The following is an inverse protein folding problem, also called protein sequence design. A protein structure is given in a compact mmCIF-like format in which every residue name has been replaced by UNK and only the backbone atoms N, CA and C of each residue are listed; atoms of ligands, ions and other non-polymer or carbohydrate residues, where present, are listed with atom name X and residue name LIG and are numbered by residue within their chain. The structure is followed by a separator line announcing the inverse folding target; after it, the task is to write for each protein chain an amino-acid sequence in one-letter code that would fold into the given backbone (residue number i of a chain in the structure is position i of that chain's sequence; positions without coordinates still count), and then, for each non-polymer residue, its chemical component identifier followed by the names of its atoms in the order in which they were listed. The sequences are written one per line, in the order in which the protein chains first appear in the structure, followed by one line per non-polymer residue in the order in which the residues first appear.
data_IF_626624434880
#
_entry.id   IF_626624434880
#
_cell.length_a   1.000
_cell.length_b   1.000
_cell.length_c   1.000
_cell.angle_alpha   90.00
_cell.angle_beta   90.00
_cell.angle_gamma   90.00
#
_symmetry.space_group_name_H-M   'P 1'
#
loop_
_entity.id
_entity.type
_entity.pdbx_description
1 polymer ?
#
# COMPACT_ATOMS: atom_id res chain seq x y z
N UNK A 1 -2.43 6.51 24.30
CA UNK A 1 -1.47 5.20 25.03
C UNK A 1 -1.63 4.59 23.75
N UNK A 2 -0.30 4.44 23.19
CA UNK A 2 0.33 3.54 21.87
C UNK A 2 0.87 2.91 23.41
N UNK A 3 0.40 1.02 23.02
CA UNK A 3 0.87 0.16 23.91
C UNK A 3 2.45 0.21 23.77
N UNK A 4 3.06 0.34 24.39
CA UNK A 4 4.52 -0.48 24.77
C UNK A 4 4.39 -1.53 24.47
N UNK A 5 5.52 -1.97 23.33
CA UNK A 5 5.40 -3.04 23.16
C UNK A 5 6.30 -4.06 24.20
N UNK A 6 5.73 -4.09 24.58
CA UNK A 6 6.59 -5.46 25.25
C UNK A 6 6.61 -7.14 24.90
N UNK A 7 7.27 -6.60 23.46
CA UNK A 7 7.05 -8.00 22.34
C UNK A 7 8.64 -7.74 22.09
N UNK A 8 8.98 -9.10 21.81
CA UNK A 8 10.80 -9.24 21.74
C UNK A 8 10.65 -8.15 20.19
N UNK A 9 12.32 -7.71 19.77
CA UNK A 9 12.27 -6.72 19.08
C UNK A 9 12.39 -7.74 17.60
N UNK A 10 11.27 -8.03 17.34
CA UNK A 10 10.94 -8.61 15.59
C UNK A 10 12.23 -8.44 15.16
N UNK A 11 12.57 -7.29 14.77
CA UNK A 11 14.18 -6.84 13.86
C UNK A 11 15.01 -7.84 14.55
N UNK A 12 15.48 -7.23 15.64
CA UNK A 12 16.67 -8.68 16.36
C UNK A 12 16.09 -10.36 15.69
N UNK A 13 15.37 -10.73 15.70
CA UNK A 13 14.92 -11.78 15.03
C UNK A 13 15.69 -12.02 13.70
N UNK A 14 15.38 -10.81 12.87
CA UNK A 14 15.38 -10.41 11.48
C UNK A 14 17.19 -10.51 11.39
N UNK A 15 17.83 -9.80 11.85
CA UNK A 15 19.48 -9.56 12.04
C UNK A 15 20.16 -11.27 12.24
N UNK A 16 19.70 -11.76 13.36
CA UNK A 16 20.09 -13.18 13.71
C UNK A 16 19.75 -13.97 12.07
N UNK A 17 18.40 -13.87 11.57
CA UNK A 17 17.97 -14.41 10.21
C UNK A 17 19.64 -14.22 9.59
N UNK A 18 20.00 -13.34 8.77
CA UNK A 18 20.99 -12.21 8.33
C UNK A 18 21.69 -12.72 8.55
N UNK A 19 22.68 -13.13 9.90
CA UNK A 19 23.42 -13.21 10.25
C UNK A 19 24.02 -15.05 10.11
N UNK A 20 22.95 -16.04 10.13
CA UNK A 20 23.71 -17.22 9.19
C UNK A 20 24.03 -16.84 7.63
N UNK A 21 23.82 -15.76 7.35
CA UNK A 21 23.89 -15.68 5.47
C UNK A 21 24.98 -14.89 5.29
N UNK A 22 25.05 -14.01 6.18
CA UNK A 22 26.06 -12.96 6.13
C UNK A 22 26.78 -12.79 7.43
N UNK A 23 27.91 -12.09 7.56
CA UNK A 23 29.09 -11.56 8.86
C UNK A 23 28.29 -10.36 9.50
N UNK A 24 27.38 -10.70 10.39
CA UNK A 24 26.79 -9.68 11.39
C UNK A 24 27.87 -9.12 12.49
N UNK A 25 28.40 -8.60 13.09
CA UNK A 25 28.70 -7.93 14.32
C UNK A 25 28.96 -7.10 14.86
N UNK A 26 28.36 -7.08 16.30
CA UNK A 26 28.89 -5.86 16.64
C UNK A 26 29.59 -4.48 16.96
N UNK A 27 29.41 -2.95 16.05
CA UNK A 27 30.08 -2.37 16.38
C UNK A 27 30.73 -1.66 17.47
N UNK A 28 29.22 -2.26 18.20
CA UNK A 28 29.64 -1.13 19.95
C UNK A 28 29.57 -2.10 21.04
N UNK A 29 30.16 -1.62 22.05
CA UNK A 29 29.58 -2.83 23.28
C UNK A 29 27.99 -2.46 23.62
N UNK A 30 27.49 -3.91 23.51
CA UNK A 30 26.04 -3.71 24.09
C UNK A 30 25.84 -3.58 25.67
N UNK A 31 25.22 -3.17 25.42
CA UNK A 31 24.77 -2.45 27.33
C UNK A 31 23.40 -2.51 27.73
N UNK A 32 23.00 -2.97 28.53
CA UNK A 32 21.57 -2.85 29.35
C UNK A 32 21.55 -1.19 29.98
N UNK A 33 20.20 -0.99 30.02
CA UNK A 33 20.03 0.20 30.54
C UNK A 33 20.47 0.62 31.62
N UNK A 34 21.10 -0.09 32.86
CA UNK A 34 21.86 0.37 33.82
C UNK A 34 23.32 0.75 33.99
N UNK A 35 23.56 0.48 32.07
CA UNK A 35 24.96 0.80 31.38
C UNK A 35 25.88 -0.54 31.66
N UNK A 36 25.58 -1.75 32.09
CA UNK A 36 26.14 -3.06 32.25
C UNK A 36 26.42 -3.95 31.16
N UNK A 37 27.74 -3.95 30.28
CA UNK A 37 28.18 -4.26 29.64
C UNK A 37 27.89 -5.95 28.84
N UNK A 38 26.43 -6.28 28.00
CA UNK A 38 26.04 -7.97 27.83
C UNK A 38 26.86 -8.39 27.32
N UNK A 39 27.56 -7.88 26.01
CA UNK A 39 28.22 -7.81 24.73
C UNK A 39 29.23 -6.70 24.43
N UNK A 40 30.85 -7.19 24.00
CA UNK A 40 31.38 -6.46 24.01
C UNK A 40 31.72 -6.38 21.91
N UNK A 41 31.97 -5.17 21.85
CA UNK A 41 32.17 -4.83 20.88
C UNK A 41 32.81 -6.46 19.70
N UNK A 42 32.73 -6.09 18.33
CA UNK A 42 33.53 -7.25 17.60
C UNK A 42 32.66 -9.01 18.01
N UNK A 43 31.99 -9.53 18.47
CA UNK A 43 31.09 -10.34 18.60
C UNK A 43 30.35 -10.26 17.48
N UNK A 44 30.13 -11.59 16.79
CA UNK A 44 29.29 -12.38 15.96
C UNK A 44 28.17 -12.45 16.29
N UNK A 45 26.78 -11.59 15.82
CA UNK A 45 25.80 -12.05 16.45
C UNK A 45 25.09 -13.49 15.74
N UNK A 46 24.99 -14.19 16.34
CA UNK A 46 24.36 -15.49 16.26
C UNK A 46 23.08 -15.51 17.02
N UNK A 47 22.46 -16.81 17.01
CA UNK A 47 20.75 -16.94 17.81
C UNK A 47 21.29 -17.37 19.36
N UNK A 48 22.51 -17.44 19.90
CA UNK A 48 22.59 -17.64 20.97
C UNK A 48 22.82 -16.43 21.89
N UNK A 49 23.44 -15.85 21.39
CA UNK A 49 24.18 -13.85 21.99
C UNK A 49 22.84 -13.13 21.82
N UNK A 50 21.68 -13.25 20.80
CA UNK A 50 20.72 -12.48 20.60
C UNK A 50 19.19 -12.59 21.80
N UNK A 51 19.23 -14.02 21.93
CA UNK A 51 18.52 -14.66 23.11
C UNK A 51 19.07 -14.10 24.35
N UNK A 52 20.56 -14.08 24.51
CA UNK A 52 20.73 -13.35 25.58
C UNK A 52 20.66 -11.65 25.89
N UNK A 53 20.65 -10.86 24.66
CA UNK A 53 20.50 -9.92 24.13
C UNK A 53 18.83 -9.69 24.57
N UNK A 54 18.09 -10.29 23.77
CA UNK A 54 16.33 -10.18 23.98
C UNK A 54 16.19 -10.51 25.33
N UNK A 55 16.83 -10.87 26.39
CA UNK A 55 16.38 -10.97 27.66
C UNK A 55 16.49 -10.00 28.89
N UNK A 56 17.22 -8.42 27.90
CA UNK A 56 17.64 -7.39 28.75
C UNK A 56 16.95 -6.38 27.89
N UNK A 57 16.50 -5.46 28.75
CA UNK A 57 16.26 -3.85 28.27
C UNK A 57 17.53 -3.33 28.07
N UNK A 58 17.72 -2.80 26.64
CA UNK A 58 19.15 -2.26 25.89
C UNK A 58 18.77 -0.49 26.24
N UNK A 59 20.21 -0.28 26.36
CA UNK A 59 20.31 1.28 26.32
C UNK A 59 20.04 1.67 25.43
N UNK A 60 19.96 1.44 23.84
CA UNK A 60 19.73 1.68 22.95
C UNK A 60 19.13 0.89 22.00
N UNK A 61 18.53 0.81 21.08
CA UNK A 61 18.09 0.01 19.97
C UNK A 61 19.27 -1.05 19.23
N UNK A 62 19.08 -2.08 19.34
CA UNK A 62 20.20 -3.28 18.74
C UNK A 62 21.07 -2.69 17.64
N UNK A 63 20.14 -2.47 16.58
CA UNK A 63 20.58 -2.14 15.16
C UNK A 63 21.33 -0.92 15.36
N UNK A 64 21.62 -0.35 16.43
CA UNK A 64 22.48 1.09 16.78
C UNK A 64 23.78 0.19 16.66
N UNK A 65 24.20 -0.59 17.61
CA UNK A 65 25.46 -1.43 18.14
C UNK A 65 25.81 -2.87 16.75
N UNK A 66 25.14 -2.67 15.63
CA UNK A 66 25.81 -3.62 14.42
C UNK A 66 26.03 -3.24 13.18
N UNK A 67 27.24 -4.08 12.77
CA UNK A 67 27.37 -3.55 11.35
C UNK A 67 27.19 -4.88 10.50
N UNK A 68 26.66 -4.56 9.10
CA UNK A 68 26.94 -5.64 7.90
C UNK A 68 28.34 -5.78 7.45
N UNK A 69 29.17 -6.57 7.06
CA UNK A 69 29.54 -6.69 6.01
C UNK A 69 29.49 -6.65 4.52
N UNK A 70 27.73 -6.84 4.06
CA UNK A 70 27.23 -6.44 3.18
C UNK A 70 26.25 -5.61 3.10
N UNK A 71 25.99 -4.39 2.20
CA UNK A 71 25.26 -3.61 2.54
C UNK A 71 25.06 -3.28 0.81
N UNK A 72 23.31 -3.03 0.53
CA UNK A 72 22.98 -2.41 -0.32
C UNK A 72 23.40 -1.15 -0.05
N UNK A 73 24.37 -0.98 -0.27
CA UNK A 73 25.21 0.58 -0.48
C UNK A 73 24.46 1.31 -1.91
N UNK A 74 25.25 2.42 -2.31
CA UNK A 74 24.83 3.10 -3.34
C UNK A 74 25.01 2.33 -5.11
N UNK A 75 25.98 1.77 -4.67
CA UNK A 75 26.29 1.46 -5.92
C UNK A 75 25.88 -0.24 -6.21
N UNK A 76 25.19 -0.72 -4.87
CA UNK A 76 24.57 -1.91 -4.92
C UNK A 76 23.31 -1.33 -5.37
N UNK A 77 22.43 -0.29 -5.08
CA UNK A 77 21.45 0.26 -5.29
C UNK A 77 20.39 0.72 -6.59
N UNK A 78 21.71 0.84 -7.40
CA UNK A 78 22.02 1.58 -8.60
C UNK A 78 21.83 0.27 -9.39
N UNK A 79 22.48 -0.61 -9.38
CA UNK A 79 22.67 -1.93 -9.75
C UNK A 79 21.35 -2.40 -9.82
N UNK A 80 20.58 -2.52 -8.66
CA UNK A 80 18.89 -3.15 -8.51
C UNK A 80 18.39 -2.29 -9.57
N UNK A 81 18.06 -0.67 -9.97
CA UNK A 81 17.30 -0.01 -10.66
C UNK A 81 17.54 -0.59 -12.16
N UNK A 82 18.56 -1.14 -12.16
CA UNK A 82 19.11 -0.93 -13.71
C UNK A 82 18.40 -2.63 -13.73
N UNK A 83 18.30 -3.77 -13.20
CA UNK A 83 17.72 -4.93 -12.84
C UNK A 83 16.18 -4.70 -12.86
N UNK A 84 15.66 -3.39 -12.41
CA UNK A 84 14.20 -3.15 -12.69
C UNK A 84 13.90 -2.68 -14.01
N UNK A 85 15.00 -2.09 -14.43
CA UNK A 85 14.57 -0.93 -15.78
C UNK A 85 14.96 -2.08 -16.93
N UNK A 86 15.80 -2.90 -17.02
CA UNK A 86 15.87 -4.40 -17.82
C UNK A 86 14.35 -5.10 -17.91
N UNK A 87 13.67 -5.43 -16.57
CA UNK A 87 12.68 -5.81 -16.95
C UNK A 87 10.95 -4.79 -17.40
N UNK A 88 11.19 -3.94 -16.97
CA UNK A 88 10.29 -2.59 -17.39
C UNK A 88 10.70 -1.96 -18.98
N UNK A 89 10.87 -2.19 -19.60
CA UNK A 89 11.11 -1.83 -21.42
C UNK A 89 10.64 0.05 -21.83
N UNK A 90 9.49 0.02 -21.24
CA UNK A 90 8.84 1.59 -21.56
C UNK A 90 9.21 2.42 -20.27
N UNK A 91 9.73 1.85 -18.85
CA UNK A 91 9.76 2.91 -18.28
C UNK A 91 11.58 2.89 -18.50
N UNK A 92 12.24 2.18 -18.75
CA UNK A 92 14.00 1.83 -19.26
C UNK A 92 13.85 3.30 -20.48
N UNK A 93 13.24 3.09 -21.40
CA UNK A 93 13.00 4.13 -22.12
C UNK A 93 12.52 5.05 -21.63
N UNK A 94 11.72 5.93 -20.78
CA UNK A 94 10.84 6.72 -20.06
C UNK A 94 12.54 7.27 -19.65
N UNK A 95 12.98 6.71 -18.68
CA UNK A 95 14.19 7.19 -18.04
C UNK A 95 15.20 7.49 -18.75
N UNK A 96 15.73 7.01 -20.04
CA UNK A 96 16.84 7.55 -20.47
C UNK A 96 16.06 9.25 -21.52
N UNK A 97 14.88 8.91 -22.20
CA UNK A 97 14.53 10.58 -22.34
C UNK A 97 14.15 11.28 -21.78
N UNK A 98 13.89 11.37 -20.65
CA UNK A 98 13.78 12.50 -19.44
C UNK A 98 14.82 12.64 -19.22
N UNK A 99 16.23 11.94 -18.64
CA UNK A 99 17.78 12.40 -18.88
C UNK A 99 17.60 11.99 -17.27
N UNK A 100 17.15 11.07 -16.40
CA UNK A 100 16.75 11.04 -15.51
C UNK A 100 17.76 10.01 -14.17
N UNK A 101 19.00 9.88 -14.78
CA UNK A 101 20.09 9.11 -14.49
C UNK A 101 20.93 9.97 -13.26
N UNK A 102 21.34 10.99 -14.04
CA UNK A 102 22.10 11.82 -12.92
C UNK A 102 21.60 11.83 -11.37
N UNK A 103 20.11 12.28 -11.56
CA UNK A 103 19.24 12.75 -10.82
C UNK A 103 18.52 11.46 -9.69
N UNK A 104 18.81 10.32 -10.73
CA UNK A 104 18.65 9.02 -9.19
C UNK A 104 19.58 8.28 -8.39
N UNK A 105 21.09 8.94 -9.33
CA UNK A 105 22.23 8.66 -8.56
C UNK A 105 22.65 9.68 -7.61
N UNK A 106 22.01 10.99 -7.67
CA UNK A 106 22.29 11.72 -6.79
C UNK A 106 21.34 11.18 -5.60
N UNK A 107 19.95 10.70 -5.78
CA UNK A 107 19.59 10.17 -4.73
C UNK A 107 19.63 8.89 -4.31
N UNK A 108 20.64 8.06 -4.82
CA UNK A 108 21.15 6.77 -4.56
C UNK A 108 22.54 7.54 -3.64
N UNK A 109 22.84 8.15 -4.15
CA UNK A 109 24.24 8.57 -3.26
C UNK A 109 23.55 9.24 -1.71
N UNK A 110 22.43 10.34 -1.83
CA UNK A 110 21.93 10.45 -0.42
C UNK A 110 21.46 9.61 0.15
N UNK A 111 20.86 8.39 -0.54
CA UNK A 111 20.56 7.31 0.75
C UNK A 111 21.32 6.79 1.18
N UNK A 112 22.69 6.66 0.84
CA UNK A 112 24.01 6.40 1.27
C UNK A 112 24.46 7.08 2.58
N UNK A 113 24.32 8.31 2.53
CA UNK A 113 24.61 8.94 4.12
C UNK A 113 24.12 8.48 5.50
N UNK A 114 23.32 7.30 5.35
CA UNK A 114 22.45 6.60 6.65
C UNK A 114 22.71 5.39 7.10
N UNK A 115 23.65 5.21 7.62
CA UNK A 115 23.75 3.22 7.43
C UNK A 115 23.32 2.92 7.97
N UNK A 116 22.26 3.17 9.13
CA UNK A 116 20.91 2.51 9.56
C UNK A 116 20.13 2.05 8.52
N UNK A 117 19.84 3.09 7.82
CA UNK A 117 18.77 2.97 6.63
C UNK A 117 19.15 1.79 5.61
N UNK A 118 20.48 1.97 5.21
CA UNK A 118 21.36 1.11 4.74
C UNK A 118 21.51 -0.45 5.11
N UNK A 119 21.76 -0.23 6.17
CA UNK A 119 21.28 -1.60 7.22
C UNK A 119 19.86 -2.38 6.96
N UNK A 120 18.88 -1.47 7.16
CA UNK A 120 17.37 -1.88 7.27
C UNK A 120 17.34 -2.56 5.47
N UNK A 121 17.43 -1.45 4.62
CA UNK A 121 17.14 -1.98 2.83
C UNK A 121 17.83 -3.29 3.12
N UNK A 122 19.22 -3.40 3.68
CA UNK A 122 19.51 -4.75 3.22
C UNK A 122 18.74 -5.47 3.96
N UNK A 123 18.55 -5.43 4.94
CA UNK A 123 17.67 -6.52 5.92
C UNK A 123 16.36 -7.13 5.25
N UNK A 124 15.76 -6.08 4.47
CA UNK A 124 14.32 -5.70 3.70
C UNK A 124 14.87 -6.72 2.43
N UNK A 125 15.87 -6.29 1.54
CA UNK A 125 16.54 -7.26 0.52
C UNK A 125 16.39 -8.62 0.93
N UNK A 126 17.11 -8.56 1.94
CA UNK A 126 16.88 -10.51 2.73
C UNK A 126 15.96 -11.07 2.88
N UNK A 127 15.37 -10.61 3.64
CA UNK A 127 14.08 -10.60 4.12
C UNK A 127 13.03 -10.88 3.39
N UNK A 128 12.85 -10.55 2.32
CA UNK A 128 11.37 -10.05 1.24
C UNK A 128 11.87 -9.12 0.42
N UNK A 129 12.43 -10.20 -0.81
CA UNK A 129 12.32 -9.52 -2.19
C UNK A 129 11.70 -8.43 -2.45
N UNK A 130 10.49 -9.01 -2.29
CA UNK A 130 9.07 -8.40 -2.92
C UNK A 130 8.69 -6.86 -2.41
N UNK A 131 9.19 -6.93 -1.07
CA UNK A 131 8.72 -5.71 -0.44
C UNK A 131 10.00 -4.88 -1.24
N UNK A 132 11.33 -5.43 -1.03
CA UNK A 132 12.83 -4.50 -1.56
C UNK A 132 12.04 -4.18 -2.97
N UNK A 133 11.66 -4.87 -3.73
CA UNK A 133 11.27 -4.31 -5.14
C UNK A 133 10.17 -3.06 -5.20
N UNK A 134 9.01 -3.29 -4.33
CA UNK A 134 8.16 -2.32 -4.36
C UNK A 134 8.78 -1.00 -3.40
N UNK A 135 9.75 -0.95 -2.21
CA UNK A 135 10.62 -0.30 -1.98
C UNK A 135 11.26 0.67 -3.03
N UNK A 136 12.09 -0.39 -4.13
CA UNK A 136 12.71 0.58 -5.02
C UNK A 136 11.72 1.60 -6.12
N UNK A 137 10.38 0.97 -6.64
CA UNK A 137 9.74 0.58 -7.26
C UNK A 137 8.65 2.30 -7.15
N UNK A 138 8.39 2.44 -5.22
CA UNK A 138 8.14 3.41 -4.57
C UNK A 138 9.00 4.65 -4.83
N UNK A 139 10.57 4.09 -4.15
CA UNK A 139 11.17 5.52 -4.89
C UNK A 139 11.14 5.85 -6.01
N UNK A 140 11.48 5.22 -7.18
CA UNK A 140 11.45 5.97 -8.26
C UNK A 140 10.02 6.35 -8.98
N UNK A 141 9.05 6.11 -8.38
CA UNK A 141 7.89 6.65 -8.89
C UNK A 141 7.51 8.11 -8.23
N UNK A 142 8.22 7.73 -6.70
CA UNK A 142 8.10 9.46 -5.40
C UNK A 142 9.21 10.17 -6.36
N UNK A 143 10.26 9.90 -7.27
CA UNK A 143 11.01 10.91 -7.80
C UNK A 143 10.56 11.51 -8.91
N UNK A 144 9.68 10.86 -9.73
CA UNK A 144 9.08 11.03 -10.80
C UNK A 144 8.30 12.19 -10.84
N UNK A 145 7.11 12.04 -9.73
CA UNK A 145 6.21 12.81 -9.19
C UNK A 145 6.51 14.14 -8.76
N UNK A 146 7.68 13.80 -7.79
CA UNK A 146 8.39 14.66 -7.77
C UNK A 146 9.19 16.05 -8.74
N UNK A 147 9.82 15.40 -9.73
CA UNK A 147 10.05 16.23 -11.07
C UNK A 147 9.38 16.78 -11.80
N UNK A 148 7.94 16.17 -11.99
CA UNK A 148 6.72 16.66 -13.02
C UNK A 148 6.14 17.66 -12.06
N UNK A 149 6.20 17.81 -10.42
CA UNK A 149 5.85 18.94 -9.73
C UNK A 149 6.94 20.44 -9.46
N UNK A 150 7.98 20.00 -10.17
CA UNK A 150 9.09 20.89 -10.27
C UNK A 150 9.96 21.47 -8.97
N UNK A 151 9.90 20.24 -7.91
CA UNK A 151 10.59 20.39 -6.83
C UNK A 151 11.76 20.43 -7.03
N UNK A 152 12.42 21.31 -6.15
CA UNK A 152 14.15 21.27 -5.85
C UNK A 152 14.47 19.61 -5.91
N UNK A 153 15.91 19.86 -6.71
CA UNK A 153 16.82 18.32 -6.57
C UNK A 153 16.85 17.87 -4.95
N UNK A 154 16.77 18.60 -4.08
CA UNK A 154 16.87 18.16 -2.83
C UNK A 154 15.91 17.95 -2.20
N UNK A 155 14.36 18.33 -2.63
CA UNK A 155 13.59 17.88 -1.92
C UNK A 155 13.16 16.31 -2.98
N UNK A 156 13.17 16.84 -3.85
CA UNK A 156 13.00 14.73 -5.10
C UNK A 156 13.80 13.91 -4.70
N UNK A 157 15.59 14.31 -3.81
CA UNK A 157 15.48 13.16 -3.31
C UNK A 157 15.56 13.13 -1.56
N UNK A 158 14.54 13.63 -1.17
CA UNK A 158 14.29 13.51 -0.36
C UNK A 158 13.01 12.68 -0.17
N UNK A 159 12.01 13.11 -1.17
CA UNK A 159 10.71 12.30 -2.02
C UNK A 159 11.13 11.12 -2.15
N UNK A 160 12.10 10.84 -2.91
CA UNK A 160 12.68 9.53 -3.21
C UNK A 160 13.26 8.54 -2.16
N UNK A 161 13.85 9.02 -1.16
CA UNK A 161 14.25 8.32 -0.04
C UNK A 161 13.00 7.96 0.39
N UNK A 162 12.33 8.90 0.96
CA UNK A 162 10.61 8.40 1.28
C UNK A 162 10.26 7.36 1.06
N UNK A 163 10.46 7.17 0.11
CA UNK A 163 9.40 6.42 -0.76
C UNK A 163 10.08 5.20 -1.04
N UNK A 164 11.85 5.16 -0.85
CA UNK A 164 12.50 3.86 -0.74
C UNK A 164 12.08 2.90 0.69
N UNK A 165 12.05 4.52 1.84
CA UNK A 165 11.95 3.65 3.07
C UNK A 165 10.55 3.43 3.61
N UNK A 166 9.48 3.96 3.34
CA UNK A 166 8.01 4.08 3.86
C UNK A 166 7.49 2.67 4.09
N UNK A 167 8.39 1.60 4.06
CA UNK A 167 7.97 0.41 4.53
C UNK A 167 8.82 -0.43 5.34
N UNK A 168 9.81 0.18 5.81
CA UNK A 168 10.55 -0.70 6.37
C UNK A 168 10.31 -0.92 8.02
N UNK A 169 9.31 0.19 8.62
CA UNK A 169 8.68 -0.56 9.97
C UNK A 169 7.74 -1.81 9.99
N UNK A 170 7.92 -2.41 8.74
CA UNK A 170 7.08 -4.11 8.30
C UNK A 170 8.17 -5.10 9.04
N UNK A 171 9.68 -4.76 9.12
CA UNK A 171 10.80 -5.24 9.39
C UNK A 171 10.56 -5.51 10.91
N UNK A 172 10.03 -5.09 11.78
CA UNK A 172 9.14 -4.66 12.76
C UNK A 172 8.39 -5.81 13.64
N UNK A 173 7.21 -5.88 12.68
CA UNK A 173 6.00 -6.56 12.22
C UNK A 173 6.47 -8.35 12.89
N UNK A 174 5.78 -8.87 13.36
CA UNK A 174 5.64 -10.32 13.60
C UNK A 174 5.36 -11.35 12.56
N UNK A 175 6.32 -12.04 12.14
CA UNK A 175 6.50 -13.03 10.70
C UNK A 175 5.03 -13.71 10.39
N UNK A 176 4.13 -13.85 11.74
CA UNK A 176 2.93 -14.34 10.84
C UNK A 176 1.73 -13.36 10.21
N UNK A 177 2.20 -11.97 10.44
CA UNK A 177 1.46 -10.74 10.35
C UNK A 177 2.12 -10.94 8.46
N UNK A 178 3.72 -11.01 8.32
CA UNK A 178 4.24 -10.73 7.20
C UNK A 178 3.68 -11.54 6.16
N UNK A 179 4.01 -12.95 6.81
CA UNK A 179 3.89 -13.80 6.08
C UNK A 179 2.36 -14.45 5.22
N UNK A 180 1.10 -13.60 5.85
CA UNK A 180 -0.24 -13.95 5.51
C UNK A 180 -0.50 -13.04 4.23
N UNK A 181 -0.46 -14.81 3.61
CA UNK A 181 -1.25 -14.69 1.74
C UNK A 181 -2.89 -13.89 1.59
N UNK A 182 -3.45 -14.02 2.43
CA UNK A 182 -4.83 -14.11 2.80
C UNK A 182 -5.36 -12.98 3.32
N UNK A 183 -6.81 -13.25 3.80
CA UNK A 183 -7.23 -11.55 4.12
C UNK A 183 -6.66 -11.59 5.51
N UNK A 184 -6.09 -10.24 6.46
CA UNK A 184 -6.04 -10.09 7.63
C UNK A 184 -7.13 -10.59 8.63
N UNK A 185 -7.05 -10.94 9.62
CA UNK A 185 -8.09 -10.93 10.90
C UNK A 185 -7.91 -9.44 11.32
N UNK A 186 -8.91 -8.75 11.85
CA UNK A 186 -8.63 -7.63 12.61
C UNK A 186 -7.47 -7.02 13.11
N UNK A 187 -7.17 -8.57 14.37
CA UNK A 187 -5.61 -8.31 14.75
C UNK A 187 -3.97 -8.06 14.31
N UNK A 188 -4.20 -9.05 13.00
CA UNK A 188 -3.39 -8.90 11.78
C UNK A 188 -3.49 -7.39 11.75
N UNK A 189 -4.31 -6.81 10.80
CA UNK A 189 -4.68 -5.75 10.13
C UNK A 189 -4.35 -4.21 11.44
N UNK A 190 -4.55 -4.71 12.42
CA UNK A 190 -4.50 -3.40 13.34
C UNK A 190 -2.41 -3.37 13.38
N UNK A 191 -1.86 -4.70 13.87
CA UNK A 191 -0.36 -4.77 13.47
C UNK A 191 0.42 -4.29 12.62
N UNK A 192 -0.05 -4.55 11.36
CA UNK A 192 -0.03 -3.58 9.84
C UNK A 192 0.43 -2.67 9.92
N UNK A 193 -1.04 -2.20 10.15
CA UNK A 193 -1.07 -0.68 10.36
C UNK A 193 -0.19 -0.11 11.19
N UNK A 194 0.72 -0.44 12.18
CA UNK A 194 1.39 0.36 13.15
C UNK A 194 3.04 0.20 12.62
N UNK A 195 2.93 -0.55 10.80
CA UNK A 195 4.99 -0.04 10.48
C UNK A 195 5.16 1.38 9.99
N UNK A 196 3.69 2.31 10.06
CA UNK A 196 4.07 3.90 9.56
C UNK A 196 4.62 4.38 10.67
N UNK A 197 4.44 4.12 12.19
CA UNK A 197 4.52 4.34 13.43
C UNK A 197 5.63 3.90 13.85
N UNK A 198 5.84 2.52 13.58
CA UNK A 198 7.39 1.87 14.04
C UNK A 198 8.48 2.23 13.32
N UNK A 199 8.29 2.74 11.62
CA UNK A 199 8.82 3.01 10.99
C UNK A 199 9.45 4.96 11.24
N UNK A 200 8.62 5.58 11.68
CA UNK A 200 8.77 7.14 12.00
C UNK A 200 9.48 6.90 13.06
N UNK A 201 9.25 6.55 14.32
CA UNK A 201 10.13 6.45 15.92
C UNK A 201 11.81 5.64 15.69
N UNK A 202 12.17 5.30 14.45
CA UNK A 202 12.74 4.29 13.70
C UNK A 202 13.69 5.64 13.75
N UNK A 203 13.26 6.16 12.37
CA UNK A 203 13.69 7.23 11.51
C UNK A 203 13.71 8.88 12.21
N UNK A 204 13.39 8.92 13.50
CA UNK A 204 13.34 10.42 14.11
C UNK A 204 15.08 10.02 14.56
N UNK A 205 15.24 8.95 15.01
CA UNK A 205 16.52 8.35 15.94
C UNK A 205 17.61 8.46 14.60
N UNK A 206 17.66 8.37 13.91
CA UNK A 206 18.98 8.57 12.49
C UNK A 206 19.41 9.60 12.52
N UNK A 207 20.83 10.05 13.27
CA UNK A 207 21.50 11.36 12.91
C UNK A 207 21.43 11.80 11.38
N UNK A 208 20.99 13.25 11.37
CA UNK A 208 21.22 14.11 10.21
C UNK A 208 20.01 13.56 9.36
N UNK A 209 19.14 12.61 9.48
CA UNK A 209 18.15 12.73 8.44
C UNK A 209 16.89 13.89 8.78
N UNK A 210 16.45 14.12 7.67
CA UNK A 210 15.01 15.30 7.78
C UNK A 210 13.96 14.66 8.31
N UNK A 211 13.45 15.76 9.83
CA UNK A 211 12.31 15.05 10.26
C UNK A 211 10.85 15.05 9.10
N UNK A 212 10.92 15.70 7.84
CA UNK A 212 10.08 15.59 6.78
C UNK A 212 10.10 14.18 6.29
N UNK A 213 11.20 13.57 6.35
CA UNK A 213 11.48 12.67 5.69
C UNK A 213 10.77 11.27 6.17
N UNK A 214 10.61 11.48 7.59
CA UNK A 214 10.35 10.82 8.68
C UNK A 214 8.73 10.73 8.76
N UNK A 215 8.19 12.06 8.61
CA UNK A 215 6.93 12.61 8.69
C UNK A 215 6.02 11.94 7.39
N UNK A 216 6.99 12.10 5.94
CA UNK A 216 6.57 11.51 4.72
C UNK A 216 5.97 10.22 5.12
N UNK A 217 6.98 9.45 5.29
CA UNK A 217 7.04 8.00 5.84
C UNK A 217 5.76 7.45 7.27
N UNK A 218 5.30 8.48 7.84
CA UNK A 218 4.45 8.18 8.88
C UNK A 218 3.00 8.42 7.87
N UNK A 219 3.03 9.43 7.32
CA UNK A 219 1.84 9.93 6.51
C UNK A 219 1.29 9.25 5.35
N UNK A 220 2.01 7.89 4.79
CA UNK A 220 2.12 7.55 3.37
C UNK A 220 0.87 7.15 3.36
N UNK A 221 -0.28 6.31 4.56
CA UNK A 221 -1.09 5.46 4.16
C UNK A 221 -2.50 6.68 4.69
N UNK A 222 -1.94 8.17 5.21
CA UNK A 222 -3.03 8.75 5.34
C UNK A 222 -3.75 9.50 3.89
N UNK A 223 -5.29 9.70 3.73
CA UNK A 223 -6.30 10.16 2.66
C UNK A 223 -6.42 11.11 2.73
N UNK A 224 -6.72 12.71 1.78
CA UNK A 224 -6.93 13.34 2.00
C UNK A 224 -8.40 13.91 2.40
N UNK A 225 -9.25 12.58 2.16
CA UNK A 225 -10.12 12.78 2.66
C UNK A 225 -10.64 11.95 4.04
N UNK A 226 -9.84 11.72 4.74
CA UNK A 226 -9.62 11.97 6.17
C UNK A 226 -10.07 9.66 6.24
N UNK A 227 -9.76 9.32 4.98
CA UNK A 227 -10.10 7.69 5.40
C UNK A 227 -9.16 7.35 5.66
N UNK A 228 -7.72 7.56 5.24
CA UNK A 228 -6.63 6.96 5.85
C UNK A 228 -6.51 6.39 7.82
N UNK A 229 -5.16 6.15 7.55
CA UNK A 229 -4.24 6.00 8.83
C UNK A 229 -2.44 6.17 9.05
N UNK A 230 -2.53 6.39 10.01
CA UNK A 230 -2.16 6.08 11.57
C UNK A 230 -3.47 7.03 12.30
N UNK A 231 -3.69 8.39 11.79
CA UNK A 231 -4.44 9.31 12.85
C UNK A 231 -5.79 9.61 12.00
N UNK A 232 -5.73 9.32 10.53
CA UNK A 232 -6.82 10.02 10.00
C UNK A 232 -6.84 11.50 9.75
N UNK A 233 -5.70 12.01 9.54
CA UNK A 233 -5.38 13.15 9.01
C UNK A 233 -6.09 14.01 7.92
N UNK A 234 -6.86 15.46 7.44
CA UNK A 234 -7.64 15.55 6.50
C UNK A 234 -5.89 15.91 5.68
N UNK A 235 -6.49 15.84 3.97
CA UNK A 235 -5.05 16.32 3.22
C UNK A 235 -4.75 17.79 3.69
N UNK A 236 -5.41 18.79 3.85
CA UNK A 236 -4.66 19.71 4.50
C UNK A 236 -3.42 20.24 5.95
N UNK A 237 -3.75 19.02 6.29
CA UNK A 237 -2.50 18.57 7.75
C UNK A 237 -1.67 17.45 7.28
N UNK A 238 -1.20 17.02 5.94
CA UNK A 238 -0.31 15.97 5.16
C UNK A 238 0.53 16.96 4.82
N UNK A 239 1.49 16.40 4.42
CA UNK A 239 2.72 16.34 4.21
C UNK A 239 2.58 16.59 2.42
N UNK A 240 3.41 17.37 1.55
CA UNK A 240 3.56 17.11 0.53
C UNK A 240 4.07 15.87 -0.06
N UNK A 241 5.06 15.53 0.30
CA UNK A 241 5.86 14.52 0.24
C UNK A 241 5.00 13.19 1.16
N UNK A 242 4.66 13.24 1.69
CA UNK A 242 3.72 11.77 2.40
C UNK A 242 2.53 12.01 1.50
N UNK A 243 1.80 12.60 0.61
CA UNK A 243 1.02 12.58 -0.07
C UNK A 243 1.21 12.01 -1.66
N UNK A 244 2.99 12.55 -1.85
CA UNK A 244 3.22 11.56 -2.97
C UNK A 244 3.66 10.42 -2.88
N UNK A 245 4.04 10.14 -1.76
CA UNK A 245 4.99 8.65 -1.34
C UNK A 245 3.66 7.72 -1.25
N UNK A 246 2.75 8.11 -0.95
CA UNK A 246 1.08 7.43 -0.21
C UNK A 246 0.26 7.20 -2.21
N UNK A 247 0.56 8.24 -2.82
CA UNK A 247 -0.09 7.80 -4.67
C UNK A 247 1.18 6.96 -4.70
N UNK A 248 2.08 7.20 -4.64
CA UNK A 248 3.53 5.88 -5.40
C UNK A 248 3.03 4.14 -4.92
N UNK A 249 2.58 4.63 -3.25
CA UNK A 249 2.48 2.96 -2.96
C UNK A 249 1.38 2.69 -3.15
N UNK A 250 -0.24 3.66 -3.10
CA UNK A 250 -1.33 3.25 -4.19
C UNK A 250 -1.15 2.60 -5.22
N UNK A 251 -0.40 3.24 -5.93
CA UNK A 251 -0.05 2.82 -7.45
C UNK A 251 0.52 1.55 -7.31
N UNK A 252 0.93 1.02 -7.05
CA UNK A 252 2.38 -0.34 -6.60
C UNK A 252 1.18 -1.15 -6.18
N UNK A 253 0.72 -0.75 -5.04
CA UNK A 253 -0.72 -1.98 -4.49
C UNK A 253 -1.34 -2.31 -5.64
N UNK A 254 -1.89 -1.41 -6.26
CA UNK A 254 -3.27 -2.05 -7.22
C UNK A 254 -2.52 -1.95 -7.85
N UNK A 255 -0.92 -2.29 -8.94
CA UNK A 255 -0.67 -2.73 -9.87
C UNK A 255 -0.35 -4.10 -9.51
N UNK A 256 -0.13 -4.20 -8.50
CA UNK A 256 0.44 -5.71 -7.68
C UNK A 256 -0.71 -6.98 -7.69
N UNK A 257 -1.70 -5.95 -7.22
CA UNK A 257 -3.16 -7.06 -6.81
C UNK A 257 -3.68 -7.24 -7.99
N UNK A 258 -4.24 -5.90 -9.18
CA UNK A 258 -4.56 -6.42 -10.67
C UNK A 258 -4.66 -6.85 -11.79
N UNK A 259 -3.21 -5.65 -12.08
CA UNK A 259 -2.39 -5.77 -13.28
C UNK A 259 -0.99 -6.56 -13.21
N UNK A 260 -0.39 -6.98 -12.92
CA UNK A 260 0.87 -7.69 -12.64
C UNK A 260 0.91 -8.86 -13.44
N UNK A 261 -0.20 -9.38 -13.09
CA UNK A 261 -0.76 -10.72 -13.27
C UNK A 261 -1.32 -11.43 -14.77
N UNK A 262 -1.63 -9.95 -15.10
CA UNK A 262 -1.98 -9.94 -16.41
C UNK A 262 -1.12 -8.96 -17.65
N UNK A 263 -0.07 -8.86 -17.04
CA UNK A 263 1.27 -8.11 -18.06
C UNK A 263 0.78 -6.81 -18.35
N UNK A 264 -0.14 -5.88 -17.89
CA UNK A 264 -0.31 -4.99 -17.89
C UNK A 264 0.02 -3.88 -17.46
N UNK A 265 0.78 -2.33 -18.29
CA UNK A 265 1.20 -1.43 -17.99
C UNK A 265 0.44 -0.57 -16.88
N UNK A 266 1.23 1.08 -16.56
CA UNK A 266 0.75 1.31 -15.11
C UNK A 266 -0.03 2.42 -15.77
N UNK A 267 -0.12 2.47 -17.36
CA UNK A 267 -1.49 3.37 -17.58
C UNK A 267 -3.05 2.87 -17.70
N UNK A 268 -2.85 0.92 -17.52
CA UNK A 268 -4.17 0.58 -16.87
C UNK A 268 -4.74 0.83 -15.44
N UNK A 269 -3.85 1.71 -14.83
CA UNK A 269 -4.04 2.20 -13.52
C UNK A 269 -5.27 3.26 -13.24
N UNK A 270 -4.91 4.32 -14.35
CA UNK A 270 -5.70 5.30 -14.61
C UNK A 270 -6.96 5.14 -14.47
N UNK A 271 -8.30 4.83 -15.10
CA UNK A 271 -9.37 4.16 -14.68
C UNK A 271 -9.62 4.10 -13.33
N UNK A 272 -8.63 3.55 -12.44
CA UNK A 272 -8.44 2.88 -11.01
C UNK A 272 -8.16 4.00 -10.25
N UNK A 273 -7.38 5.21 -10.66
CA UNK A 273 -7.13 6.05 -9.87
C UNK A 273 -8.35 7.02 -9.94
N UNK A 274 -9.07 6.98 -11.11
CA UNK A 274 -9.85 8.14 -11.33
C UNK A 274 -11.12 7.92 -10.26
N UNK A 275 -11.49 6.25 -9.93
CA UNK A 275 -12.71 5.92 -9.15
C UNK A 275 -12.58 6.60 -8.00
N UNK A 276 -11.21 6.87 -7.72
CA UNK A 276 -10.69 7.67 -6.44
C UNK A 276 -10.00 8.50 -5.89
N UNK A 277 -10.45 9.48 -7.18
CA UNK A 277 -9.76 10.82 -7.17
C UNK A 277 -9.40 11.71 -5.88
N UNK A 278 -10.61 11.46 -5.24
CA UNK A 278 -10.66 12.52 -3.63
C UNK A 278 -10.02 11.88 -2.61
N UNK A 279 -9.31 10.35 -3.00
CA UNK A 279 -8.51 10.57 -1.69
C UNK A 279 -7.39 10.93 -1.67
N UNK A 280 -6.89 11.56 -2.97
CA UNK A 280 -5.21 12.23 -3.31
C UNK A 280 -5.48 13.56 -3.52
N UNK A 281 -4.06 14.16 -3.24
CA UNK A 281 -3.89 15.54 -3.59
C UNK A 281 -4.11 15.65 -4.88
N UNK A 282 -4.91 17.02 -5.42
CA UNK A 282 -5.34 16.77 -6.46
C UNK A 282 -3.86 17.02 -7.28
N UNK A 283 -3.07 18.20 -7.10
CA UNK A 283 -1.89 18.55 -7.99
C UNK A 283 -0.73 16.74 -8.42
N UNK A 284 -0.69 16.46 -6.64
CA UNK A 284 -0.22 14.92 -7.33
C UNK A 284 -1.20 13.85 -7.98
N UNK A 285 -2.26 13.55 -8.00
CA UNK A 285 -2.74 13.34 -8.79
C UNK A 285 -3.03 13.64 -10.20
N UNK A 286 -3.00 14.88 -10.94
CA UNK A 286 -2.89 15.52 -12.15
C UNK A 286 -1.45 15.24 -12.62
N UNK A 287 -0.59 15.23 -12.08
CA UNK A 287 0.90 14.90 -12.59
C UNK A 287 0.81 13.49 -12.43
N UNK A 288 0.67 12.62 -11.55
CA UNK A 288 0.42 11.41 -11.72
C UNK A 288 -0.19 10.79 -12.83
N UNK A 289 -1.34 11.63 -13.51
CA UNK A 289 -1.93 10.38 -14.44
C UNK A 289 -1.53 11.33 -16.17
N UNK A 290 -0.61 12.63 -16.04
CA UNK A 290 0.23 12.41 -16.81
C UNK A 290 1.21 11.85 -17.40
N UNK A 291 2.49 11.44 -15.39
CA UNK A 291 3.23 10.53 -16.16
C UNK A 291 2.53 9.11 -16.54
N UNK A 292 1.44 8.52 -16.13
CA UNK A 292 0.91 7.33 -16.37
C UNK A 292 0.53 7.38 -17.91
N UNK A 293 0.58 8.66 -18.14
CA UNK A 293 0.19 8.33 -20.51
C UNK A 293 1.51 9.18 -21.06
N UNK A 294 2.14 9.52 -20.30
CA UNK A 294 3.45 9.99 -21.35
C UNK A 294 4.55 8.97 -20.90
N UNK A 295 4.65 7.69 -20.89
CA UNK A 295 5.19 6.44 -20.52
C UNK A 295 4.23 5.67 -22.19
N UNK A 296 5.50 5.75 -22.60
CA UNK A 296 5.02 4.74 -24.10
C UNK A 296 4.53 2.62 -23.85
N UNK A 297 3.31 2.89 -23.71
CA UNK A 297 3.03 1.68 -22.89
C UNK A 297 2.58 0.82 -24.42
N UNK A 298 3.23 -0.48 -24.64
CA UNK A 298 2.48 -1.71 -25.87
C UNK A 298 1.03 -2.13 -25.35
N UNK A 299 0.43 -1.53 -26.24
CA UNK A 299 -1.04 -2.01 -26.68
C UNK A 299 -1.26 -3.51 -25.81
N UNK A 300 -1.25 -3.90 -24.66
CA UNK A 300 -1.48 -5.65 -24.70
C UNK A 300 -3.05 -5.97 -24.53
N UNK A 301 -3.03 -6.97 -25.21
CA UNK A 301 -4.66 -7.54 -25.25
C UNK A 301 -4.40 -8.67 -23.85
N UNK A 302 -5.66 -8.71 -23.19
CA UNK A 302 -4.98 -9.86 -21.74
C UNK A 302 -5.93 -10.97 -22.46
N UNK A 303 -7.25 -11.20 -23.33
CA UNK A 303 -7.87 -12.25 -24.11
C UNK A 303 -7.69 -12.34 -25.14
N UNK A 304 -7.27 -13.72 -26.09
CA UNK A 304 -7.57 -13.73 -27.14
C UNK A 304 -8.95 -13.52 -28.03
N UNK A 305 -9.82 -12.89 -29.06
CA UNK A 305 -10.53 -12.24 -29.86
C UNK A 305 -11.63 -13.81 -29.54
N UNK A 306 -10.90 -14.80 -29.46
CA UNK A 306 -12.51 -15.82 -29.42
C UNK A 306 -12.75 -16.16 -28.36
N UNK A 307 -12.41 -15.57 -27.08
CA UNK A 307 -12.25 -15.64 -25.41
C UNK A 307 -13.39 -14.43 -25.50
N UNK A 308 -13.18 -13.47 -25.87
CA UNK A 308 -14.19 -12.14 -25.58
C UNK A 308 -15.84 -12.49 -25.22
N UNK A 309 -16.45 -13.06 -26.22
CA UNK A 309 -17.80 -14.02 -25.60
C UNK A 309 -17.88 -14.02 -24.02
N UNK A 310 -16.71 -14.98 -23.61
CA UNK A 310 -17.03 -15.52 -22.55
C UNK A 310 -16.84 -14.67 -21.64
N UNK A 311 -15.64 -13.54 -21.69
CA UNK A 311 -15.40 -12.96 -20.87
C UNK A 311 -16.32 -11.72 -20.57
N UNK A 312 -17.28 -10.97 -22.00
CA UNK A 312 -18.60 -10.23 -21.71
C UNK A 312 -19.24 -10.61 -20.92
N UNK A 313 -19.70 -12.28 -21.02
CA UNK A 313 -20.75 -12.82 -20.02
C UNK A 313 -20.18 -12.69 -18.78
N UNK A 314 -18.90 -13.06 -18.33
CA UNK A 314 -18.29 -12.97 -17.05
C UNK A 314 -18.84 -11.73 -16.50
N UNK A 315 -18.47 -10.23 -17.18
CA UNK A 315 -18.56 -9.04 -17.22
C UNK A 315 -19.97 -8.83 -16.52
N UNK A 316 -20.93 -9.25 -17.45
CA UNK A 316 -22.31 -9.07 -17.09
C UNK A 316 -22.88 -9.59 -16.30
N UNK A 317 -22.41 -10.55 -15.81
CA UNK A 317 -22.86 -11.37 -14.51
C UNK A 317 -22.02 -10.75 -13.32
N UNK A 318 -21.28 -10.15 -13.10
CA UNK A 318 -20.14 -9.40 -12.44
C UNK A 318 -21.21 -8.23 -12.43
N UNK A 319 -21.55 -6.90 -13.36
CA UNK A 319 -22.03 -6.11 -13.15
C UNK A 319 -23.75 -6.01 -12.51
N UNK A 320 -24.18 -7.58 -12.66
CA UNK A 320 -25.52 -7.63 -12.06
C UNK A 320 -25.13 -8.02 -10.08
N UNK A 321 -24.37 -8.86 -9.93
CA UNK A 321 -23.61 -8.76 -8.73
C UNK A 321 -23.65 -7.27 -8.08
N UNK A 322 -22.69 -6.36 -8.77
CA UNK A 322 -22.12 -5.08 -7.97
C UNK A 322 -23.70 -4.24 -8.03
N UNK A 323 -24.30 -4.07 -9.42
CA UNK A 323 -25.38 -3.56 -9.20
C UNK A 323 -26.67 -4.29 -7.56
N UNK A 324 -26.64 -5.54 -7.83
CA UNK A 324 -27.28 -6.09 -6.22
C UNK A 324 -26.48 -5.64 -4.94
N UNK A 325 -25.53 -5.43 -4.65
CA UNK A 325 -24.34 -5.25 -3.64
C UNK A 325 -24.69 -3.85 -3.48
N UNK A 326 -24.30 -2.57 -4.44
CA UNK A 326 -24.75 -1.50 -4.42
C UNK A 326 -25.95 -1.23 -3.76
N UNK A 327 -27.34 -1.78 -4.54
CA UNK A 327 -29.00 -1.41 -4.15
C UNK A 327 -28.64 -1.96 -2.06
N UNK A 328 -28.23 -2.61 -1.81
CA UNK A 328 -28.16 -3.68 -0.63
C UNK A 328 -27.58 -2.63 0.39
N UNK A 329 -26.35 -2.15 -0.37
CA UNK A 329 -25.83 -1.52 0.97
C UNK A 329 -25.92 -0.14 1.47
N UNK A 330 -26.09 0.42 0.06
CA UNK A 330 -27.04 1.92 -0.28
C UNK A 330 -28.14 2.09 0.81
N UNK A 331 -29.19 0.80 0.62
CA UNK A 331 -29.96 1.05 1.19
C UNK A 331 -29.95 0.73 2.84
N UNK A 332 -29.13 -0.07 3.26
CA UNK A 332 -28.77 0.03 5.02
C UNK A 332 -28.09 1.02 5.15
N UNK A 333 -27.23 1.86 4.61
CA UNK A 333 -26.27 3.17 4.75
C UNK A 333 -27.49 4.57 5.20
N UNK A 334 -28.76 4.51 4.24
CA UNK A 334 -29.74 5.75 4.03
C UNK A 334 -30.28 5.33 5.56
N UNK A 335 -30.66 4.17 5.97
CA UNK A 335 -31.71 3.95 6.66
C UNK A 335 -30.71 4.12 7.97
N UNK A 336 -29.40 4.14 8.30
CA UNK A 336 -28.81 4.15 9.80
C UNK A 336 -28.04 5.00 9.53
N UNK A 337 -28.41 6.09 8.89
CA UNK A 337 -27.06 7.47 8.37
C UNK A 337 -27.30 8.37 10.01
N UNK A 338 -29.04 8.52 10.21
CA UNK A 338 -29.35 9.47 10.91
C UNK A 338 -29.11 9.10 12.70
N UNK A 339 -28.86 7.74 12.30
CA UNK A 339 -28.43 6.78 14.00
C UNK A 339 -27.21 5.92 13.99
N UNK A 340 -26.03 5.95 13.52
CA UNK A 340 -24.77 6.09 13.24
C UNK A 340 -24.24 6.83 14.41
N UNK A 341 -23.24 6.57 15.39
CA UNK A 341 -22.79 7.40 16.52
C UNK A 341 -21.69 7.85 15.71
N UNK A 342 -21.17 9.62 16.57
CA UNK A 342 -20.18 10.22 16.04
C UNK A 342 -18.78 10.14 16.59
N UNK A 343 -17.93 8.86 15.53
CA UNK A 343 -16.56 8.61 16.06
C UNK A 343 -15.72 7.99 14.61
N UNK A 344 -14.42 8.38 14.41
CA UNK A 344 -13.52 8.16 13.62
C UNK A 344 -13.86 6.96 12.55
N UNK A 345 -14.81 5.75 13.17
CA UNK A 345 -14.46 4.72 12.34
C UNK A 345 -16.20 5.02 11.54
N UNK A 346 -17.52 5.89 11.98
CA UNK A 346 -18.29 6.21 11.32
C UNK A 346 -17.87 7.54 10.44
N UNK A 347 -17.31 8.27 10.64
CA UNK A 347 -16.80 9.34 9.96
C UNK A 347 -16.20 8.76 8.41
N UNK A 348 -15.29 7.70 9.05
CA UNK A 348 -14.22 6.52 7.89
C UNK A 348 -15.66 5.73 7.02
N UNK A 349 -16.70 5.36 7.14
CA UNK A 349 -17.51 4.95 6.87
C UNK A 349 -18.75 6.05 5.61
N UNK A 350 -18.70 6.89 6.36
CA UNK A 350 -19.68 8.30 5.74
C UNK A 350 -18.31 8.74 4.73
N UNK A 351 -17.39 8.57 4.59
CA UNK A 351 -16.38 8.88 3.55
C UNK A 351 -16.09 8.06 2.40
N UNK A 352 -16.44 6.95 2.83
CA UNK A 352 -16.01 5.88 1.75
C UNK A 352 -17.18 5.69 0.90
N UNK A 353 -18.08 5.92 2.02
CA UNK A 353 -19.39 5.13 0.86
C UNK A 353 -20.08 6.96 0.32
N UNK A 354 -19.51 7.68 0.62
CA UNK A 354 -19.54 9.24 -0.34
C UNK A 354 -18.89 8.62 -1.51
N UNK A 355 -17.66 8.66 -1.49
CA UNK A 355 -16.74 8.49 -2.29
C UNK A 355 -17.05 7.37 -3.55
N UNK A 356 -17.11 6.14 -3.02
CA UNK A 356 -18.29 5.10 -3.62
C UNK A 356 -19.38 5.55 -4.54
N UNK A 357 -20.23 6.51 -3.88
CA UNK A 357 -21.42 6.63 -4.54
C UNK A 357 -20.99 7.88 -5.71
N UNK A 358 -20.42 8.39 -5.24
CA UNK A 358 -20.07 9.43 -6.73
C UNK A 358 -19.09 8.62 -7.56
N UNK A 359 -18.57 8.17 -7.43
CA UNK A 359 -17.97 7.02 -8.40
C UNK A 359 -19.37 6.66 -9.44
N UNK A 360 -19.83 5.99 -8.68
CA UNK A 360 -20.99 5.07 -9.21
C UNK A 360 -22.24 6.03 -10.34
N UNK A 361 -22.14 7.31 -9.34
CA UNK A 361 -22.81 8.06 -10.59
C UNK A 361 -22.34 8.80 -11.94
N UNK A 362 -20.55 9.00 -11.51
CA UNK A 362 -19.74 9.36 -12.58
C UNK A 362 -19.23 8.18 -13.76
N UNK A 363 -19.20 6.61 -13.52
CA UNK A 363 -18.72 5.59 -14.23
C UNK A 363 -19.97 5.18 -15.20
N UNK A 364 -20.63 5.39 -15.23
CA UNK A 364 -22.11 4.75 -16.10
C UNK A 364 -22.72 3.55 -15.49
N UNK A 365 -21.79 2.41 -14.77
CA UNK A 365 -21.60 1.22 -14.95
C UNK A 365 -23.09 0.75 -14.39
N UNK A 366 -23.74 1.61 -13.38
CA UNK A 366 -25.18 1.00 -13.20
C UNK A 366 -26.13 1.60 -13.76
N UNK A 367 -25.99 2.27 -15.23
CA UNK A 367 -27.10 2.52 -15.80
C UNK A 367 -27.38 1.90 -16.62
N UNK A 368 -28.26 1.17 -17.38
CA UNK A 368 -28.96 0.72 -18.44
C UNK A 368 -28.22 0.17 -19.48
N UNK A 369 -28.21 1.31 -20.19
CA UNK A 369 -26.89 1.83 -21.60
C UNK A 369 -25.95 0.87 -21.51
N UNK A 370 -24.99 0.90 -20.13
CA UNK A 370 -23.54 -0.12 -19.98
C UNK A 370 -24.32 -1.24 -20.52
N UNK A 371 -24.82 -1.78 -19.99
CA UNK A 371 -25.32 -3.35 -20.17
C UNK A 371 -25.90 -3.28 -21.50
N UNK A 372 -26.41 -2.68 -22.23
CA UNK A 372 -26.90 -2.76 -23.36
C UNK A 372 -25.56 -2.89 -24.37
N UNK A 373 -24.62 -1.76 -24.04
CA UNK A 373 -23.09 -1.83 -24.43
C UNK A 373 -22.43 -3.40 -24.88
N UNK A 374 -22.68 -3.71 -23.40
CA UNK A 374 -21.86 -5.00 -23.54
C UNK A 374 -22.79 -6.07 -24.14
N UNK A 375 -24.29 -5.90 -24.18
CA UNK A 375 -25.06 -7.19 -25.34
C UNK A 375 -25.04 -7.33 -26.63
N UNK A 376 -24.61 -5.67 -26.87
CA UNK A 376 -24.29 -5.79 -28.60
C UNK A 376 -23.31 -5.65 -28.93
N UNK A 377 -21.86 -5.50 -28.10
CA UNK A 377 -20.47 -6.41 -28.39
C UNK A 377 -20.66 -7.72 -28.42
N UNK A 378 -21.43 -8.56 -27.78
CA UNK A 378 -21.68 -10.11 -27.67
C UNK A 378 -22.21 -10.09 -29.07
N UNK A 379 -23.59 -10.04 -29.36
CA UNK A 379 -24.53 -9.67 -30.35
C UNK A 379 -23.28 -9.89 -31.71
N UNK A 380 -22.73 -8.44 -31.69
CA UNK A 380 -21.51 -7.93 -33.20
C UNK A 380 -20.36 -7.88 -32.61
N UNK A 381 -19.40 -9.02 -32.15
CA UNK A 381 -18.27 -9.32 -32.15
C UNK A 381 -17.46 -8.43 -32.54
N UNK A 382 -17.87 -8.76 -34.11
CA UNK A 382 -16.62 -8.04 -35.29
C UNK A 382 -16.65 -6.37 -34.81
N UNK A 383 -17.50 -5.80 -34.27
CA UNK A 383 -17.91 -4.59 -34.14
C UNK A 383 -17.29 -3.93 -32.49
N UNK A 384 -17.04 -4.64 -31.76
CA UNK A 384 -16.63 -4.82 -30.31
C UNK A 384 -15.55 -3.93 -30.28
N UNK A 385 -15.30 -2.88 -29.01
CA UNK A 385 -13.88 -2.63 -29.14
C UNK A 385 -13.39 -3.68 -27.60
N UNK A 386 -13.03 -4.65 -28.18
CA UNK A 386 -12.48 -5.54 -26.88
C UNK A 386 -11.16 -5.30 -26.09
N UNK A 387 -10.21 -3.78 -26.37
CA UNK A 387 -9.19 -3.33 -25.11
C UNK A 387 -9.86 -2.38 -24.84
N UNK A 388 -11.77 -1.47 -24.85
CA UNK A 388 -12.22 -1.18 -24.09
C UNK A 388 -13.16 -1.60 -22.99
N UNK A 389 -13.42 -3.51 -23.46
CA UNK A 389 -14.02 -4.07 -22.73
C UNK A 389 -13.29 -4.81 -21.72
N UNK A 390 -11.79 -4.88 -22.30
CA UNK A 390 -11.27 -5.72 -21.19
C UNK A 390 -10.74 -4.63 -19.91
N UNK A 391 -10.58 -3.35 -19.84
CA UNK A 391 -10.48 -2.33 -18.86
C UNK A 391 -11.40 -2.17 -18.34
N UNK A 392 -12.64 -2.58 -18.61
CA UNK A 392 -13.71 -2.63 -17.68
C UNK A 392 -13.84 -3.74 -16.63
N UNK A 393 -12.95 -4.76 -17.06
CA UNK A 393 -12.70 -6.28 -16.16
C UNK A 393 -12.04 -5.59 -15.03
N UNK A 394 -11.04 -4.47 -14.71
CA UNK A 394 -10.25 -4.38 -14.02
C UNK A 394 -11.08 -3.24 -13.55
N UNK A 395 -11.79 -2.40 -13.48
CA UNK A 395 -12.58 -1.31 -13.01
C UNK A 395 -13.25 -2.26 -12.36
N UNK A 396 -14.23 -3.29 -12.74
CA UNK A 396 -15.05 -4.27 -12.26
C UNK A 396 -14.25 -4.74 -10.62
N UNK A 397 -13.10 -5.04 -11.09
CA UNK A 397 -12.53 -5.86 -9.99
C UNK A 397 -12.19 -4.72 -8.44
N UNK A 398 -11.56 -3.32 -8.93
CA UNK A 398 -11.64 -2.62 -8.02
C UNK A 398 -13.02 -2.36 -7.58
N UNK A 399 -14.39 -2.05 -8.01
CA UNK A 399 -15.66 -2.05 -7.45
C UNK A 399 -15.98 -2.53 -6.39
N UNK A 400 -15.72 -4.01 -6.64
CA UNK A 400 -16.34 -5.41 -5.85
C UNK A 400 -15.77 -5.40 -5.15
N UNK A 401 -13.72 -4.60 -5.36
CA UNK A 401 -13.18 -4.66 -3.89
C UNK A 401 -13.46 -3.71 -3.20
N UNK A 402 -14.17 -2.19 -3.17
CA UNK A 402 -14.92 -1.29 -2.30
C UNK A 402 -15.49 -1.37 -1.77
N UNK A 403 -16.95 -2.16 -2.85
CA UNK A 403 -18.27 -2.19 -2.35
C UNK A 403 -17.86 -3.70 -1.06
N UNK A 404 -16.66 -4.56 -1.21
CA UNK A 404 -16.54 -5.35 -0.14
C UNK A 404 -15.43 -4.83 1.16
N UNK A 405 -14.86 -3.62 1.08
CA UNK A 405 -14.45 -2.45 2.15
C UNK A 405 -16.05 -2.51 3.31
N UNK A 406 -16.98 -1.55 2.48
CA UNK A 406 -18.05 -1.00 3.08
C UNK A 406 -18.70 -2.14 3.53
N UNK A 407 -19.12 -3.09 3.31
CA UNK A 407 -19.63 -4.42 3.58
C UNK A 407 -18.43 -5.01 5.22
N UNK A 408 -16.82 -4.97 4.83
CA UNK A 408 -16.27 -5.07 6.47
C UNK A 408 -16.76 -3.63 7.73
N UNK A 409 -17.18 -2.70 6.63
CA UNK A 409 -17.61 -2.01 7.86
C UNK A 409 -18.77 -1.75 8.68
N UNK A 410 -19.74 -2.25 7.79
CA UNK A 410 -20.81 -2.17 8.11
C UNK A 410 -21.15 -3.46 9.33
N UNK A 411 -20.35 -5.05 8.93
CA UNK A 411 -20.14 -5.91 9.57
C UNK A 411 -19.61 -5.54 11.09
N UNK A 412 -18.28 -4.34 11.03
CA UNK A 412 -17.80 -3.84 12.08
C UNK A 412 -18.50 -3.15 12.97
N UNK A 413 -19.83 -2.29 12.42
CA UNK A 413 -20.72 -1.51 13.16
C UNK A 413 -21.62 -2.75 13.84
N UNK A 414 -22.26 -4.05 12.95
CA UNK A 414 -22.78 -4.37 13.76
C UNK A 414 -22.52 -5.37 15.06
N UNK A 415 -21.06 -5.83 14.74
CA UNK A 415 -20.52 -6.72 15.84
C UNK A 415 -20.09 -6.00 17.39
N UNK A 416 -20.26 -4.71 17.00
CA UNK A 416 -20.21 -4.12 18.46
C UNK A 416 -21.38 -3.69 18.89
N UNK A 417 -22.47 -3.79 18.43
CA UNK A 417 -24.03 -3.62 19.10
C UNK A 417 -23.90 -2.17 18.60
N UNK A 418 -23.56 -1.62 17.89
CA UNK A 418 -23.45 0.23 18.48
C UNK A 418 -24.95 0.46 17.75
N UNK A 419 -25.82 0.39 17.08
CA UNK A 419 -27.25 0.51 17.46
C UNK A 419 -27.94 0.42 18.58
N UNK A 420 -28.43 0.96 19.61
CA UNK A 420 -28.93 1.38 20.42
C UNK A 420 -30.21 0.43 20.22
N UNK A 421 -31.26 0.74 19.20
CA UNK A 421 -32.53 0.71 18.70
C UNK A 421 -32.81 -0.82 18.45
N UNK A 422 -33.22 -2.26 18.69
CA UNK A 422 -33.21 -3.44 17.67
C UNK A 422 -33.35 -3.17 16.42
N UNK A 423 -34.28 -2.75 16.10
CA UNK A 423 -34.81 -2.54 14.81
C UNK A 423 -33.58 -2.51 13.24
N UNK A 424 -32.69 -1.40 13.80
CA UNK A 424 -31.98 -1.10 12.97
C UNK A 424 -30.77 -2.39 13.16
N UNK A 425 -30.59 -2.96 14.28
CA UNK A 425 -29.77 -3.99 14.32
C UNK A 425 -30.70 -5.28 13.26
N UNK A 426 -31.82 -5.32 13.05
CA UNK A 426 -32.70 -6.04 12.45
C UNK A 426 -32.14 -5.62 11.01
N UNK A 427 -32.29 -4.43 10.63
CA UNK A 427 -32.32 -4.17 9.29
C UNK A 427 -30.90 -4.05 8.81
N UNK A 428 -29.81 -4.12 9.34
CA UNK A 428 -28.33 -4.40 8.97
C UNK A 428 -28.18 -5.61 8.93
N UNK A 429 -29.22 -6.91 9.34
CA UNK A 429 -29.08 -8.24 9.47
C UNK A 429 -29.37 -8.81 8.46
N UNK A 430 -30.67 -7.93 7.92
CA UNK A 430 -31.19 -8.41 6.29
C UNK A 430 -30.48 -7.94 5.48
N UNK A 431 -29.75 -6.62 5.59
CA UNK A 431 -28.44 -6.74 4.54
C UNK A 431 -27.88 -7.37 4.30
N UNK A 432 -27.32 -7.94 5.57
CA UNK A 432 -25.77 -8.57 5.35
C UNK A 432 -25.70 -9.86 5.08
N UNK A 433 -27.29 -10.61 4.89
CA UNK A 433 -27.82 -12.08 5.11
C UNK A 433 -28.37 -11.75 3.68
N UNK A 434 -28.90 -10.78 3.21
CA UNK A 434 -29.19 -10.52 1.49
C UNK A 434 -27.81 -11.24 0.29
N UNK A 435 -27.08 -10.04 1.03
CA UNK A 435 -25.82 -9.97 0.19
C UNK A 435 -25.12 -11.75 0.28
N UNK A 436 -25.03 -12.34 2.00
CA UNK A 436 -24.64 -13.53 1.91
C UNK A 436 -25.52 -14.41 1.11
N UNK A 437 -26.98 -14.58 1.04
CA UNK A 437 -27.70 -15.10 -0.10
C UNK A 437 -27.37 -15.25 -1.42
N UNK A 438 -26.46 -13.74 -2.31
CA UNK A 438 -26.81 -13.74 -3.35
C UNK A 438 -24.92 -14.36 -3.77
N UNK A 439 -24.04 -13.81 -3.00
CA UNK A 439 -22.75 -14.91 -3.00
C UNK A 439 -22.54 -16.34 -2.46
N UNK A 440 -23.35 -16.69 -2.13
CA UNK A 440 -23.53 -18.28 -1.30
C UNK A 440 -22.92 -17.98 -0.09
N UNK A 441 -23.81 -18.70 0.91
CA UNK A 441 -23.39 -18.69 2.43
C UNK A 441 -21.69 -18.75 3.16
N UNK A 442 -20.85 -19.00 2.11
CA UNK A 442 -18.93 -19.03 2.23
C UNK A 442 -18.22 -17.85 2.18
N UNK A 443 -19.25 -16.74 1.56
CA UNK A 443 -18.38 -15.58 0.82
C UNK A 443 -18.44 -14.05 1.67
N UNK A 444 -18.88 -13.50 2.55
CA UNK A 444 -18.34 -12.30 3.23
C UNK A 444 -17.44 -12.28 4.26
N UNK A 445 -16.49 -11.01 4.49
CA UNK A 445 -15.76 -11.12 5.04
C UNK A 445 -16.00 -10.57 6.10
N UNK A 446 -15.33 -11.17 7.03
CA UNK A 446 -15.62 -10.89 8.55
C UNK A 446 -15.34 -9.42 8.91
N UNK A 447 -15.92 -9.12 10.35
CA UNK A 447 -15.68 -7.42 10.76
C UNK A 447 -13.75 -7.71 10.84
N UNK A 448 -12.90 -6.27 10.67
CA UNK A 448 -11.78 -5.90 10.99
C UNK A 448 -11.53 -4.97 11.90
#
# INVERSE_FOLDING_TARGET
MLHIVDTPDNYVQQLVKLSQRFQVSLSEDVKNQLGAVLVHKGKHLDEELAQKICSHQLSQPLENCVKLNANVDCKKLIEYFQKVFAKHAPLAQFHQEKELTTLLESACEYYQKFPQIVQKITVLKVQSPALFHQALMCGYMSLLIAQELKLSEQESRWTFLAGLIHNIGILHLDKGVQANKGEYTSQQWRTMQSHPILAYEFLKQVPGLPSSIANAVLEHHECCDGSGYPFNKPGSQLGLMGQIVGMSDTCLAIYNRELAHKQLGFDALIPLLKLNSSIYNQKVYAVTLALLQDVNWPLTRVYPDAQMPDVMKRLMCQQQIIQHDYRVIYSVLNNIAAHIPDNKKTAMLKRVSGRVQCFFERSGILQPAHSEWLSKGMAAPQTADFSAIEKYEITYSEVSWQLKQLVKLLCWLWDKKHFKHPKLQEMVQKGLSQLRRHHGQKSLPQAV
#
